data_IF_527680397514
#
_entry.id   IF_527680397514
#
_cell.length_a   1.000
_cell.length_b   1.000
_cell.length_c   1.000
_cell.angle_alpha   90.00
_cell.angle_beta   90.00
_cell.angle_gamma   90.00
#
_symmetry.space_group_name_H-M   'P 1'
#
loop_
_entity.id
_entity.type
_entity.pdbx_description
1 polymer ?
#
# COMPACT_ATOMS: atom_id res chain seq x y z
N UNK A 1 -1.75 14.00 30.38
CA UNK A 1 -1.51 12.83 29.75
C UNK A 1 -0.41 11.61 29.73
N UNK A 2 -0.75 10.19 30.28
CA UNK A 2 -0.61 9.19 30.08
C UNK A 2 0.24 8.70 29.26
N UNK A 3 2.03 8.07 29.37
CA UNK A 3 3.19 7.84 28.55
C UNK A 3 2.19 6.66 28.14
N UNK A 4 2.53 6.63 26.90
CA UNK A 4 1.94 4.79 26.25
C UNK A 4 3.30 4.47 25.71
N UNK A 5 3.59 3.11 26.67
CA UNK A 5 5.35 2.35 26.72
C UNK A 5 5.07 1.45 24.90
N UNK A 6 6.50 1.51 24.60
CA UNK A 6 6.37 0.19 23.72
C UNK A 6 6.02 -0.82 23.98
N UNK A 7 5.47 -1.83 23.28
CA UNK A 7 4.92 -3.18 24.02
C UNK A 7 6.10 -4.19 23.11
N UNK A 8 6.16 -3.49 21.52
CA UNK A 8 7.13 -4.54 21.04
C UNK A 8 7.49 -3.93 19.79
N UNK A 9 8.09 -4.44 19.29
CA UNK A 9 9.02 -4.04 18.38
C UNK A 9 9.19 -4.96 17.52
N UNK A 10 8.62 -4.65 16.01
CA UNK A 10 9.08 -5.69 15.02
C UNK A 10 9.90 -5.35 13.78
N UNK A 11 10.53 -6.25 12.96
CA UNK A 11 11.43 -6.06 12.25
C UNK A 11 9.91 -6.26 10.76
N UNK A 12 10.03 -5.49 10.01
CA UNK A 12 9.15 -5.59 9.02
C UNK A 12 10.26 -6.99 7.98
N UNK A 13 9.53 -7.69 6.95
CA UNK A 13 9.92 -8.55 6.26
C UNK A 13 9.91 -7.68 4.39
N UNK A 14 10.76 -8.53 3.80
CA UNK A 14 10.99 -8.59 2.66
C UNK A 14 9.56 -9.29 2.06
N UNK A 15 9.29 -8.55 1.01
CA UNK A 15 7.87 -9.40 -0.03
C UNK A 15 7.89 -9.07 -1.26
N UNK A 16 7.76 -10.14 -1.53
CA UNK A 16 6.95 -9.89 -3.38
C UNK A 16 5.24 -10.15 -3.43
N UNK A 17 4.96 -9.06 -4.07
CA UNK A 17 3.33 -8.63 -4.41
C UNK A 17 3.19 -8.36 -5.86
N UNK A 18 1.96 -8.27 -5.94
CA UNK A 18 1.99 -7.83 -7.36
C UNK A 18 2.11 -8.83 -8.48
N UNK A 19 2.35 -8.00 -9.70
CA UNK A 19 3.25 -8.64 -10.55
C UNK A 19 5.30 -8.22 -10.30
N UNK A 20 5.38 -8.91 -8.82
CA UNK A 20 6.84 -8.79 -8.44
C UNK A 20 7.32 -7.59 -8.30
N UNK A 21 6.37 -6.34 -7.81
CA UNK A 21 7.30 -5.30 -6.80
C UNK A 21 7.49 -5.78 -5.66
N UNK A 22 8.60 -5.57 -5.12
CA UNK A 22 9.62 -6.04 -3.68
C UNK A 22 9.22 -4.96 -3.01
N UNK A 23 8.31 -5.06 -1.91
CA UNK A 23 8.35 -4.01 -0.11
C UNK A 23 8.70 -4.36 0.76
N UNK A 24 8.63 -3.93 1.91
CA UNK A 24 8.76 -4.23 3.35
C UNK A 24 7.26 -4.48 4.15
N UNK A 25 6.83 -5.63 4.03
CA UNK A 25 5.49 -5.99 5.50
C UNK A 25 5.76 -5.90 6.40
N UNK A 26 5.53 -4.92 7.48
CA UNK A 26 5.27 -4.74 8.59
C UNK A 26 4.85 -5.23 9.57
N UNK A 27 3.68 -5.25 9.22
CA UNK A 27 2.54 -6.93 9.93
C UNK A 27 1.44 -6.80 7.92
N UNK A 28 0.52 -8.23 8.60
CA UNK A 28 -0.17 -8.35 7.79
C UNK A 28 -0.55 -10.15 7.64
N UNK A 29 -1.29 -10.88 7.53
CA UNK A 29 -2.06 -11.98 7.93
C UNK A 29 -1.30 -12.57 8.91
N UNK A 30 -2.30 -12.29 10.00
CA UNK A 30 -2.10 -13.55 11.09
C UNK A 30 -2.45 -13.18 12.34
N UNK A 31 -1.62 -12.30 13.07
CA UNK A 31 -2.24 -11.85 14.60
C UNK A 31 -2.85 -10.25 14.73
N UNK A 32 -4.16 -10.48 13.84
CA UNK A 32 -4.76 -9.66 13.16
C UNK A 32 -5.52 -9.01 14.58
N UNK A 33 -5.58 -9.34 15.95
CA UNK A 33 -6.31 -9.00 17.33
C UNK A 33 -4.98 -7.81 17.51
N UNK A 34 -4.01 -8.49 17.37
CA UNK A 34 -2.69 -7.02 17.80
C UNK A 34 -2.98 -5.55 17.09
N UNK A 35 -3.65 -5.49 16.03
CA UNK A 35 -3.50 -4.49 15.34
C UNK A 35 -5.03 -4.68 14.00
N UNK A 36 -5.74 -4.95 15.20
CA UNK A 36 -7.21 -4.32 14.92
C UNK A 36 -7.71 -2.93 14.76
N UNK A 37 -7.92 -2.22 14.24
CA UNK A 37 -8.84 -2.40 12.91
C UNK A 37 -7.84 -2.63 11.45
N UNK A 38 -6.66 -3.06 11.61
CA UNK A 38 -5.42 -2.26 10.60
C UNK A 38 -5.39 -4.37 10.26
N UNK A 39 -5.29 -4.36 9.46
CA UNK A 39 -5.12 -6.35 8.50
C UNK A 39 -3.40 -6.28 7.96
N UNK A 40 -2.95 -5.08 7.19
CA UNK A 40 -1.90 -4.88 6.91
C UNK A 40 -1.26 -3.63 6.83
N UNK A 41 0.33 -3.81 6.84
CA UNK A 41 0.95 -2.59 6.51
C UNK A 41 1.89 -2.75 5.88
N UNK A 42 2.52 -2.31 4.70
CA UNK A 42 3.39 -2.60 3.39
C UNK A 42 4.13 -0.99 2.64
N UNK A 43 5.44 -0.89 3.77
CA UNK A 43 6.35 -0.12 3.23
C UNK A 43 7.04 -0.11 1.33
N UNK A 44 6.68 0.09 0.58
CA UNK A 44 6.90 0.16 -0.79
C UNK A 44 7.94 0.75 -1.25
N UNK A 45 8.59 1.84 -0.45
CA UNK A 45 9.53 2.31 -0.71
C UNK A 45 11.12 1.11 -1.50
N UNK A 46 11.39 2.23 -2.80
CA UNK A 46 12.61 1.73 -3.72
C UNK A 46 13.08 2.63 -4.16
N UNK A 47 14.50 2.58 -4.44
CA UNK A 47 15.08 3.60 -5.55
C UNK A 47 15.34 2.69 -6.79
N UNK A 48 14.80 1.54 -7.29
CA UNK A 48 15.24 0.83 -8.35
C UNK A 48 13.44 0.50 -9.03
N UNK A 49 13.51 1.56 -10.32
CA UNK A 49 12.56 1.18 -11.34
C UNK A 49 12.34 -0.28 -11.10
N UNK A 50 13.16 -1.19 -11.24
CA UNK A 50 13.02 -2.76 -11.93
C UNK A 50 12.42 -3.50 -10.92
N UNK A 51 12.33 -3.24 -9.57
CA UNK A 51 11.83 -3.51 -8.23
C UNK A 51 10.13 -3.38 -7.96
N UNK A 52 9.51 -2.10 -9.03
CA UNK A 52 8.27 -2.13 -8.79
C UNK A 52 7.53 -1.13 -9.99
N UNK A 53 8.28 -1.36 -11.41
CA UNK A 53 7.44 -0.60 -12.64
C UNK A 53 6.33 -1.73 -12.60
N UNK A 54 6.65 -2.76 -12.28
CA UNK A 54 5.35 -3.91 -12.89
C UNK A 54 4.18 -3.78 -12.09
N UNK A 55 4.46 -3.24 -10.92
CA UNK A 55 3.13 -2.54 -10.27
C UNK A 55 2.24 -3.57 -9.67
N UNK A 56 0.84 -3.38 -9.62
CA UNK A 56 0.03 -3.96 -9.21
C UNK A 56 -0.77 -3.93 -10.24
N UNK A 57 -1.49 -4.92 -11.42
CA UNK A 57 -2.16 -5.41 -12.17
C UNK A 57 -3.54 -5.29 -11.44
N UNK A 58 -4.31 -5.11 -12.62
CA UNK A 58 -6.12 -5.32 -12.12
C UNK A 58 -6.11 -7.02 -10.87
N UNK A 59 -6.31 -6.51 -10.13
CA UNK A 59 -6.82 -7.10 -8.77
C UNK A 59 -8.27 -6.90 -7.62
N UNK A 60 -8.68 -7.89 -7.44
CA UNK A 60 -10.11 -7.60 -6.61
C UNK A 60 -9.77 -7.53 -5.13
N UNK A 61 -10.46 -6.45 -4.31
CA UNK A 61 -10.48 -6.52 -2.94
C UNK A 61 -11.79 -6.38 -2.51
N UNK A 62 -12.34 -7.03 -1.03
CA UNK A 62 -13.74 -7.17 -1.05
C UNK A 62 -13.46 -6.58 1.29
N UNK A 63 -14.32 -5.95 1.75
CA UNK A 63 -14.92 -6.11 3.01
C UNK A 63 -13.49 -5.09 3.59
N UNK A 64 -12.91 -4.43 3.22
CA UNK A 64 -11.62 -3.58 3.62
C UNK A 64 -11.11 -2.14 2.58
N UNK A 65 -10.89 -1.23 3.65
CA UNK A 65 -10.12 -0.36 2.80
C UNK A 65 -8.91 -0.35 2.83
N UNK A 66 -8.53 0.45 1.07
CA UNK A 66 -6.77 0.81 1.14
C UNK A 66 -6.79 2.00 0.98
N UNK A 67 -5.91 2.48 1.99
CA UNK A 67 -5.19 3.62 2.27
C UNK A 67 -3.45 3.41 1.61
N UNK A 68 -3.50 4.57 0.48
CA UNK A 68 -1.98 4.47 0.03
C UNK A 68 -1.62 5.77 0.54
N UNK A 69 -0.30 6.12 0.86
CA UNK A 69 0.80 7.38 0.89
C UNK A 69 1.59 7.44 0.27
N UNK A 70 1.71 8.37 -0.65
CA UNK A 70 2.84 8.61 -1.45
C UNK A 70 3.82 9.49 -0.88
N UNK A 71 4.87 9.36 -0.90
CA UNK A 71 6.67 9.96 -0.12
C UNK A 71 6.94 10.78 -1.27
N UNK A 72 7.23 9.50 -2.75
CA UNK A 72 8.27 10.77 -3.61
C UNK A 72 7.68 9.28 -4.75
N UNK A 73 7.84 9.99 -5.82
CA UNK A 73 7.36 9.44 -7.11
C UNK A 73 6.06 10.01 -7.11
N UNK A 74 5.26 8.77 -8.62
CA UNK A 74 3.72 9.09 -8.28
C UNK A 74 3.16 7.60 -8.89
N UNK A 75 1.89 7.23 -8.39
CA UNK A 75 1.34 6.14 -9.15
C UNK A 75 -0.20 6.36 -9.40
N UNK A 76 -0.11 5.87 -11.14
CA UNK A 76 -1.28 5.52 -11.17
C UNK A 76 -2.30 5.05 -10.77
N UNK A 77 -3.81 5.13 -10.74
CA UNK A 77 -4.60 3.75 -10.75
C UNK A 77 -5.74 4.23 -11.35
N UNK A 78 -6.13 3.00 -11.69
CA UNK A 78 -7.47 2.88 -12.08
C UNK A 78 -8.47 1.51 -11.32
N UNK A 79 -9.97 1.80 -11.09
CA UNK A 79 -10.81 1.02 -10.89
C UNK A 79 -11.72 -0.01 -12.19
N UNK A 80 -12.76 -0.23 -11.32
CA UNK A 80 -13.97 -0.93 -11.86
C UNK A 80 -15.00 0.01 -12.20
N UNK A 81 -15.16 0.48 -11.60
CA UNK A 81 -16.37 1.59 -11.91
C UNK A 81 -15.80 3.20 -12.97
N UNK A 82 -14.40 2.84 -13.16
CA UNK A 82 -14.03 3.98 -14.36
C UNK A 82 -13.26 4.89 -13.95
N UNK A 83 -13.33 4.99 -12.51
CA UNK A 83 -12.21 6.19 -12.12
C UNK A 83 -11.07 5.83 -12.16
N UNK A 84 -10.07 7.13 -12.23
CA UNK A 84 -8.22 7.09 -13.11
C UNK A 84 -8.51 8.16 -11.93
N UNK A 85 -6.96 8.12 -11.65
CA UNK A 85 -6.24 8.74 -11.10
C UNK A 85 -4.53 9.12 -10.74
N UNK A 86 -3.92 9.82 -10.70
CA UNK A 86 -2.47 10.00 -10.27
C UNK A 86 -2.50 10.29 -9.14
N UNK A 87 -1.22 10.30 -8.36
CA UNK A 87 -0.98 10.04 -6.75
C UNK A 87 0.49 11.14 -6.97
N UNK A 88 0.99 11.88 -6.10
CA UNK A 88 2.20 12.12 -6.43
C UNK A 88 2.49 12.26 -4.62
N UNK A 89 3.76 13.04 -4.57
CA UNK A 89 4.44 12.82 -3.44
C UNK A 89 3.35 14.37 -2.36
N UNK A 90 3.16 13.33 -0.85
CA UNK A 90 2.01 13.99 -0.22
C UNK A 90 0.80 13.45 -0.19
N UNK A 91 0.20 12.92 -1.33
CA UNK A 91 -1.17 12.53 -2.03
C UNK A 91 -1.60 11.33 -1.17
N UNK A 92 -3.12 11.15 -0.71
CA UNK A 92 -3.81 10.27 -0.19
C UNK A 92 -4.56 9.29 -0.96
N UNK A 93 -4.54 8.30 -1.70
CA UNK A 93 -5.60 7.22 -2.02
C UNK A 93 -6.31 6.52 -0.52
N UNK A 94 -7.57 6.94 -0.39
CA UNK A 94 -8.36 5.95 0.69
C UNK A 94 -9.53 5.66 -0.32
N UNK A 95 -9.80 4.17 -0.26
CA UNK A 95 -10.26 3.12 -1.31
C UNK A 95 -11.58 2.95 -0.38
N UNK A 96 -12.90 2.70 -0.61
CA UNK A 96 -13.35 1.77 0.33
C UNK A 96 -13.70 0.32 -0.84
N UNK A 97 -13.60 -0.81 -0.90
CA UNK A 97 -13.68 -1.54 -1.35
C UNK A 97 -15.19 -2.62 -1.06
N UNK A 98 -15.67 -2.08 0.17
CA UNK A 98 -17.28 -2.40 0.40
C UNK A 98 -17.24 -3.90 -0.35
N UNK A 99 -18.62 -4.28 -1.01
CA UNK A 99 -19.03 -5.33 -1.67
C UNK A 99 -18.33 -6.13 -2.47
N UNK A 100 -17.07 -5.12 -3.07
CA UNK A 100 -16.52 -5.61 -4.28
C UNK A 100 -15.54 -4.29 -5.14
N UNK A 101 -14.24 -4.39 -5.45
CA UNK A 101 -13.68 -3.94 -6.36
C UNK A 101 -12.48 -4.14 -7.28
N UNK A 102 -12.35 -4.00 -8.43
CA UNK A 102 -11.42 -4.64 -8.81
C UNK A 102 -10.70 -3.34 -9.78
N UNK A 103 -9.17 -2.94 -9.22
CA UNK A 103 -8.38 -2.21 -9.30
C UNK A 103 -7.33 -2.62 -10.00
N UNK A 104 -6.02 -1.10 -10.20
CA UNK A 104 -4.39 -1.62 -10.50
C UNK A 104 -4.19 -0.47 -9.57
N UNK A 105 -2.30 -0.52 -9.67
CA UNK A 105 -1.76 0.77 -8.59
C UNK A 105 -0.32 0.25 -9.91
N UNK A 106 -0.11 1.93 -10.50
CA UNK A 106 1.07 1.28 -11.00
C UNK A 106 1.81 2.18 -10.70
N UNK A 107 3.28 2.42 -9.77
CA UNK A 107 3.70 2.87 -10.10
C UNK A 107 5.15 3.85 -10.87
N UNK A 108 5.42 4.87 -11.15
CA UNK A 108 6.26 5.31 -12.33
C UNK A 108 7.40 5.82 -11.63
N UNK A 109 7.34 6.57 -10.49
CA UNK A 109 8.63 6.51 -9.52
C UNK A 109 8.80 8.04 -9.89
N UNK A 110 9.73 8.83 -9.85
CA UNK A 110 10.06 9.92 -9.83
C UNK A 110 11.41 10.19 -10.52
N UNK A 111 12.17 11.35 -11.49
CA UNK A 111 13.08 11.11 -12.32
C UNK A 111 14.49 10.77 -11.58
N UNK A 112 14.46 10.26 -10.83
CA UNK A 112 15.72 9.75 -9.54
C UNK A 112 15.11 8.52 -9.89
N UNK A 113 13.77 7.87 -10.35
CA UNK A 113 13.65 6.25 -10.16
C UNK A 113 13.25 5.56 -8.51
N UNK A 114 12.88 6.97 -8.08
CA UNK A 114 12.74 7.12 -6.52
C UNK A 114 10.98 6.83 -6.49
N UNK A 115 10.22 5.81 -5.81
CA UNK A 115 9.19 5.58 -5.54
C UNK A 115 8.83 4.88 -4.05
N UNK A 116 8.53 5.66 -3.32
CA UNK A 116 7.80 6.07 -1.76
C UNK A 116 6.66 5.64 -1.42
N UNK A 117 6.27 5.14 -0.71
CA UNK A 117 5.48 5.27 0.15
C UNK A 117 4.61 4.02 0.83
N UNK A 118 3.41 3.87 1.39
CA UNK A 118 2.98 2.96 2.22
C UNK A 118 1.87 2.60 2.07
N UNK A 119 1.09 1.30 1.85
CA UNK A 119 0.11 0.97 2.03
C UNK A 119 -0.79 0.08 3.27
N UNK A 120 -2.23 0.79 4.02
CA UNK A 120 -2.33 0.40 5.06
C UNK A 120 -3.99 0.12 4.96
N UNK A 121 -4.19 -1.49 5.49
CA UNK A 121 -5.69 -1.78 4.99
C UNK A 121 -6.65 -1.45 5.68
N UNK A 122 -7.51 -1.11 6.10
CA UNK A 122 -8.12 -1.16 7.33
C UNK A 122 -9.51 -2.36 7.18
N UNK A 123 -10.29 -2.58 8.20
CA UNK A 123 -11.24 -3.06 8.17
C UNK A 123 -12.59 -2.53 8.02
N UNK A 124 -13.61 -2.89 7.70
CA UNK A 124 -14.90 -2.18 7.60
C UNK A 124 -15.81 -2.94 8.53
#
# INVERSE_FOLDING_TARGET
MSLRPIKDIIQTKPTIEGAGVKLQRAFGFGKTKDFDPFLLLDDFRNDNPDDYLAGFPWHPHRGIETITYVLAGSVEHGDSLGNKGKMTAGDVQWMTAGSGILHQEMPKGDPNGRMHGFQLWANL
#
